data_IF_555218669386
#
_entry.id   IF_555218669386
#
_cell.length_a   1.000
_cell.length_b   1.000
_cell.length_c   1.000
_cell.angle_alpha   90.00
_cell.angle_beta   90.00
_cell.angle_gamma   90.00
#
_symmetry.space_group_name_H-M   'P 1'
#
loop_
_entity.id
_entity.type
_entity.pdbx_description
1 polymer ?
#
# COMPACT_ATOMS: atom_id res chain seq x y z
N UNK A 1 0.47 22.80 6.04
CA UNK A 1 -0.59 21.87 6.70
C UNK A 1 -0.01 21.44 7.83
N UNK A 2 0.73 22.03 8.24
CA UNK A 2 1.67 21.17 9.59
C UNK A 2 1.54 22.48 10.72
N UNK A 3 0.91 23.48 10.57
CA UNK A 3 0.55 24.06 11.81
C UNK A 3 -0.35 23.84 12.74
N UNK A 4 -1.08 22.56 12.28
CA UNK A 4 -2.30 22.15 13.65
C UNK A 4 -1.58 20.80 14.17
N UNK A 5 -0.84 21.32 15.27
CA UNK A 5 -0.51 19.85 16.24
C UNK A 5 -1.54 19.66 16.46
N UNK A 6 -2.10 18.67 16.73
CA UNK A 6 -3.09 17.51 16.92
C UNK A 6 -2.49 16.10 17.86
N UNK A 7 -1.58 15.84 18.99
CA UNK A 7 -1.44 14.72 19.15
C UNK A 7 -2.78 13.41 19.28
N UNK A 8 -3.61 13.77 18.60
CA UNK A 8 -5.11 12.47 18.78
C UNK A 8 -4.59 12.08 17.24
N UNK A 9 -4.74 13.50 16.15
CA UNK A 9 -5.22 12.77 14.82
C UNK A 9 -3.39 12.87 14.48
N UNK A 10 -2.18 12.98 14.93
CA UNK A 10 -1.03 11.75 14.50
C UNK A 10 -1.30 10.62 15.19
N UNK A 11 -1.57 10.47 16.27
CA UNK A 11 -1.91 8.83 16.82
C UNK A 11 -2.65 8.30 15.88
N UNK A 12 -3.96 8.76 15.30
CA UNK A 12 -5.04 8.18 14.44
C UNK A 12 -4.62 8.33 13.27
N UNK A 13 -4.04 8.64 12.56
CA UNK A 13 -3.03 8.70 11.50
C UNK A 13 -1.80 7.62 11.50
N UNK A 14 -1.37 7.34 12.04
CA UNK A 14 -0.12 6.32 12.48
C UNK A 14 -0.77 4.96 12.95
N UNK A 15 -2.44 5.23 13.17
CA UNK A 15 -3.20 3.71 13.35
C UNK A 15 -3.42 3.34 12.27
N UNK A 16 -3.89 4.32 11.40
CA UNK A 16 -4.41 3.74 9.86
C UNK A 16 -2.83 3.24 9.27
N UNK A 17 -1.67 4.00 9.31
CA UNK A 17 -0.55 3.38 8.64
C UNK A 17 -0.29 2.34 8.99
N UNK A 18 -0.57 1.51 10.50
CA UNK A 18 -0.58 0.05 10.23
C UNK A 18 -1.37 -0.73 9.49
N UNK A 19 -2.58 -0.84 8.88
CA UNK A 19 -2.71 -1.25 7.61
C UNK A 19 -2.17 -1.12 6.44
N UNK A 20 -1.25 -0.30 6.08
CA UNK A 20 -0.74 -0.58 5.18
C UNK A 20 1.05 -1.10 5.07
N UNK A 21 0.85 -1.81 6.27
CA UNK A 21 2.46 -2.08 6.67
C UNK A 21 2.41 -3.60 5.33
N UNK A 22 3.77 -4.34 5.41
CA UNK A 22 3.96 -4.72 5.28
C UNK A 22 3.80 -6.59 5.08
N UNK A 23 3.63 -6.76 6.55
CA UNK A 23 3.46 -7.68 7.37
C UNK A 23 1.77 -8.02 7.39
N UNK A 24 0.77 -6.98 7.49
CA UNK A 24 -0.27 -6.82 7.59
C UNK A 24 -1.14 -6.92 6.43
N UNK A 25 -0.46 -5.88 5.34
CA UNK A 25 -0.95 -6.25 4.12
C UNK A 25 -0.86 -7.64 3.23
N UNK A 26 0.13 -8.34 3.59
CA UNK A 26 0.92 -9.69 3.32
C UNK A 26 -0.21 -10.78 4.07
N UNK A 27 -0.28 -10.54 4.90
CA UNK A 27 -1.35 -11.33 5.94
C UNK A 27 -2.64 -11.39 5.47
N UNK A 28 -3.13 -10.07 5.22
CA UNK A 28 -4.62 -9.98 4.41
C UNK A 28 -5.23 -10.74 2.96
N UNK A 29 -3.94 -10.47 2.05
CA UNK A 29 -3.33 -10.99 1.12
C UNK A 29 -3.73 -12.22 0.67
N UNK A 30 -2.91 -13.11 1.85
CA UNK A 30 -3.13 -14.38 2.01
C UNK A 30 -4.26 -14.72 2.59
N UNK A 31 -4.93 -14.02 3.48
CA UNK A 31 -6.33 -14.29 3.94
C UNK A 31 -7.61 -14.48 2.74
N UNK A 32 -7.08 -13.28 1.81
CA UNK A 32 -8.11 -12.99 0.62
C UNK A 32 -7.93 -14.38 -0.27
N UNK A 33 -6.38 -14.84 -0.66
CA UNK A 33 -6.17 -15.91 -1.39
C UNK A 33 -6.49 -17.23 -1.16
N UNK A 34 -6.30 -17.32 0.58
CA UNK A 34 -7.34 -18.75 1.25
C UNK A 34 -8.76 -18.82 1.06
N UNK A 35 -9.43 -17.47 1.35
CA UNK A 35 -11.18 -17.35 0.91
C UNK A 35 -11.58 -17.72 -0.39
N UNK A 36 -10.78 -17.16 -1.59
CA UNK A 36 -10.78 -17.16 -2.60
C UNK A 36 -10.81 -19.13 -3.48
N UNK A 37 -9.57 -19.89 -2.74
CA UNK A 37 -9.18 -20.76 -3.16
C UNK A 37 -10.64 -22.21 -2.29
N UNK A 38 -10.64 -21.71 -1.15
CA UNK A 38 -12.07 -21.84 -0.57
C UNK A 38 -12.92 -22.11 -1.36
N UNK A 39 -13.59 -21.15 -2.37
CA UNK A 39 -14.90 -20.76 -2.81
C UNK A 39 -14.37 -21.40 -4.39
N UNK A 40 -13.64 -21.85 -4.84
CA UNK A 40 -13.46 -22.45 -5.63
C UNK A 40 -12.26 -21.99 -6.77
N UNK A 41 -12.08 -20.54 -6.29
CA UNK A 41 -11.85 -19.27 -7.64
C UNK A 41 -10.68 -19.72 -8.27
N UNK A 42 -10.86 -19.75 -9.79
CA UNK A 42 -8.96 -19.92 -10.32
C UNK A 42 -8.25 -18.82 -10.44
N UNK A 43 -8.80 -17.49 -10.10
CA UNK A 43 -7.94 -16.61 -9.51
C UNK A 43 -7.18 -16.01 -7.87
N UNK A 44 -7.72 -17.07 -7.53
CA UNK A 44 -6.90 -17.28 -6.15
C UNK A 44 -5.90 -17.06 -5.59
N UNK A 45 -5.05 -16.95 -6.72
CA UNK A 45 -3.17 -16.86 -6.57
C UNK A 45 -3.05 -14.90 -6.82
N UNK A 46 -4.13 -14.29 -7.56
CA UNK A 46 -4.01 -12.86 -7.38
C UNK A 46 -3.68 -12.14 -6.44
N UNK A 47 -4.35 -12.43 -5.27
CA UNK A 47 -4.12 -11.51 -3.87
C UNK A 47 -2.50 -11.49 -3.55
N UNK A 48 -1.58 -13.12 -4.35
CA UNK A 48 -0.47 -13.23 -3.73
C UNK A 48 0.53 -12.13 -4.42
N UNK A 49 0.14 -11.85 -5.86
CA UNK A 49 0.79 -10.61 -6.64
C UNK A 49 1.32 -9.51 -5.72
N UNK A 50 1.11 -9.36 -4.38
CA UNK A 50 1.35 -8.14 -3.53
C UNK A 50 3.29 -8.43 -3.24
N UNK A 51 3.63 -9.57 -3.93
CA UNK A 51 4.91 -10.04 -3.58
C UNK A 51 5.78 -9.21 -4.51
N UNK A 52 4.89 -9.26 -5.85
CA UNK A 52 5.34 -8.24 -7.10
C UNK A 52 5.34 -7.22 -6.85
N UNK A 53 4.02 -6.40 -6.12
CA UNK A 53 4.21 -4.94 -5.83
C UNK A 53 5.40 -4.66 -4.88
N UNK A 54 5.56 -5.54 -3.93
CA UNK A 54 6.53 -5.41 -2.71
C UNK A 54 8.42 -5.56 -3.46
N UNK A 55 8.56 -6.21 -4.48
CA UNK A 55 9.31 -5.95 -5.15
C UNK A 55 9.80 -5.47 -5.83
N UNK A 56 8.87 -5.39 -6.79
CA UNK A 56 8.59 -3.38 -7.44
C UNK A 56 9.23 -2.47 -6.80
N UNK A 57 8.72 -1.75 -5.71
CA UNK A 57 8.90 -1.16 -4.57
C UNK A 57 10.30 -1.31 -4.02
N UNK A 58 10.86 -2.26 -3.96
CA UNK A 58 12.47 -1.71 -3.39
C UNK A 58 13.27 -1.83 -4.37
N UNK A 59 12.73 -2.35 -6.08
CA UNK A 59 13.83 -1.99 -7.45
C UNK A 59 13.54 -0.74 -7.57
N UNK A 60 12.53 -0.06 -8.19
CA UNK A 60 12.44 1.31 -7.89
C UNK A 60 13.09 2.56 -6.82
N UNK A 61 13.08 2.08 -5.42
CA UNK A 61 13.86 2.79 -4.12
C UNK A 61 14.75 2.52 -4.74
N UNK A 62 15.56 1.45 -5.33
CA UNK A 62 16.96 1.71 -5.09
C UNK A 62 17.21 2.03 -6.76
N UNK A 63 16.39 2.49 -7.62
CA UNK A 63 16.41 2.92 -8.79
C UNK A 63 16.57 4.07 -9.11
N UNK A 64 15.76 4.65 -8.18
CA UNK A 64 15.25 6.36 -8.31
C UNK A 64 14.91 6.62 -6.87
N UNK A 65 16.46 6.78 -6.49
CA UNK A 65 16.72 7.47 -4.69
C UNK A 65 16.16 8.87 -4.64
N UNK A 66 14.80 8.95 -4.20
CA UNK A 66 14.57 10.19 -3.66
C UNK A 66 14.35 10.36 -2.31
N UNK A 67 15.21 11.15 -1.72
CA UNK A 67 14.95 11.39 0.00
C UNK A 67 13.83 11.16 0.36
N UNK A 68 13.67 11.13 1.73
CA UNK A 68 12.34 11.09 2.68
C UNK A 68 12.89 12.77 2.81
N UNK A 69 11.18 12.77 3.38
CA UNK A 69 11.28 13.96 4.10
C UNK A 69 12.10 14.35 5.04
N UNK A 70 12.51 15.45 5.57
CA UNK A 70 13.46 15.78 6.79
C UNK A 70 12.23 15.26 8.44
N UNK A 71 13.11 14.93 8.71
CA UNK A 71 12.85 13.52 10.43
C UNK A 71 12.28 14.89 11.15
N UNK A 72 12.44 15.79 11.47
CA UNK A 72 11.99 16.84 12.08
C UNK A 72 10.35 17.23 11.53
N UNK A 73 10.08 16.80 10.75
CA UNK A 73 8.57 17.18 10.13
C UNK A 73 7.86 15.75 10.19
N UNK A 74 8.28 14.84 10.71
CA UNK A 74 7.56 13.24 10.88
C UNK A 74 7.08 13.34 12.62
N UNK A 75 5.65 12.94 12.24
CA UNK A 75 4.59 13.16 12.95
C UNK A 75 4.55 11.39 13.29
N UNK A 76 4.79 10.18 12.92
CA UNK A 76 4.58 8.90 13.02
C UNK A 76 4.63 8.72 14.25
N UNK A 77 4.10 8.15 14.93
CA UNK A 77 3.97 7.50 16.04
C UNK A 77 4.14 6.27 16.06
N UNK A 78 5.16 5.19 16.85
CA UNK A 78 5.54 3.67 16.57
C UNK A 78 4.64 2.70 17.46
N UNK A 79 3.38 2.53 16.93
CA UNK A 79 2.58 1.99 17.76
C UNK A 79 3.00 0.27 18.17
N UNK A 80 3.23 -0.17 17.01
CA UNK A 80 3.90 -1.62 16.60
C UNK A 80 4.80 -1.83 16.22
N UNK A 81 6.05 -2.55 17.07
CA UNK A 81 7.92 -2.40 16.24
C UNK A 81 7.31 -3.25 14.95
N UNK A 82 7.29 -3.61 13.75
CA UNK A 82 7.06 -4.34 12.98
C UNK A 82 8.72 -4.41 12.39
N UNK A 83 9.00 -5.04 11.73
CA UNK A 83 10.47 -5.15 11.07
C UNK A 83 10.93 -4.19 9.99
N UNK A 84 11.16 -3.34 10.23
CA UNK A 84 11.43 -2.31 9.48
C UNK A 84 13.08 -2.71 8.62
N UNK A 85 12.65 -2.91 7.21
CA UNK A 85 13.81 -3.07 6.60
C UNK A 85 14.09 -1.77 5.62
N UNK A 86 14.93 -1.03 6.55
CA UNK A 86 15.30 0.72 6.28
C UNK A 86 15.95 0.91 4.23
N UNK A 87 15.03 1.11 3.90
CA UNK A 87 15.44 1.48 2.26
C UNK A 87 15.51 2.82 2.25
N UNK A 88 16.50 2.87 1.60
CA UNK A 88 16.89 4.08 1.34
C UNK A 88 16.56 5.46 0.48
N UNK A 89 15.55 5.24 -0.19
CA UNK A 89 14.49 5.49 -1.26
C UNK A 89 13.49 6.22 -0.35
N UNK A 90 13.02 7.40 -0.76
CA UNK A 90 11.08 7.90 -0.30
C UNK A 90 10.71 7.13 -1.77
N UNK A 91 10.52 6.90 -2.54
CA UNK A 91 9.73 7.00 -3.95
C UNK A 91 9.77 5.53 -4.35
N UNK A 92 8.48 4.82 -4.80
CA UNK A 92 7.23 4.69 -4.89
C UNK A 92 7.11 4.94 -3.10
N UNK A 93 5.86 5.16 -2.40
CA UNK A 93 5.83 4.75 -0.91
C UNK A 93 4.90 3.40 -1.34
N UNK A 94 5.12 2.54 -0.29
CA UNK A 94 5.23 0.94 -0.15
C UNK A 94 3.60 0.90 0.25
N UNK A 95 3.15 1.53 1.65
CA UNK A 95 2.02 1.84 2.34
C UNK A 95 0.70 1.61 1.04
N UNK A 96 0.99 2.62 -0.17
CA UNK A 96 0.05 3.54 -0.61
C UNK A 96 -0.31 2.05 -1.98
N UNK A 97 0.75 1.62 -2.30
CA UNK A 97 1.42 1.17 -3.56
C UNK A 97 0.37 -0.48 -3.13
N UNK A 98 0.84 -1.18 -1.69
CA UNK A 98 -0.19 -2.34 -1.15
C UNK A 98 -1.50 -1.90 -0.97
N UNK A 99 -1.28 -1.19 -0.51
CA UNK A 99 -2.90 -0.43 -0.30
C UNK A 99 -3.84 -0.38 -1.50
N UNK A 100 -3.40 0.08 -2.46
CA UNK A 100 -4.39 0.15 -3.84
C UNK A 100 -4.45 -0.63 -4.00
N UNK A 101 -3.15 -1.56 -4.29
CA UNK A 101 -3.66 -3.47 -4.57
C UNK A 101 -4.42 -3.83 -4.18
N UNK A 102 -4.28 -3.98 -2.96
CA UNK A 102 -5.38 -5.00 -1.70
C UNK A 102 -6.72 -4.25 -2.46
N UNK A 103 -6.91 -3.10 -2.14
CA UNK A 103 -8.11 -2.40 -2.66
C UNK A 103 -8.77 -2.70 -4.46
N UNK A 104 -8.14 -2.76 -4.97
CA UNK A 104 -8.72 -3.10 -6.38
C UNK A 104 -8.71 -4.73 -6.48
N UNK A 105 -8.09 -5.24 -5.82
CA UNK A 105 -8.77 -7.06 -5.69
C UNK A 105 -9.16 -7.85 -5.19
N UNK A 106 -9.24 -6.87 -3.82
CA UNK A 106 -10.25 -7.35 -2.48
C UNK A 106 -11.95 -7.46 -2.71
N UNK A 107 -12.04 -7.24 -3.90
CA UNK A 107 -13.84 -7.35 -4.32
C UNK A 107 -14.93 -6.47 -3.15
N UNK A 108 -14.41 -5.30 -2.85
CA UNK A 108 -15.32 -4.32 -1.96
C UNK A 108 -16.06 -3.77 -3.31
N UNK A 109 -16.86 -2.47 -2.84
CA UNK A 109 -17.57 -1.99 -3.09
C UNK A 109 -16.27 -0.70 -3.82
N UNK A 110 -16.44 0.06 -4.84
CA UNK A 110 -15.29 1.10 -5.57
C UNK A 110 -15.41 2.45 -4.34
N UNK A 111 -16.55 2.96 -3.73
CA UNK A 111 -16.67 4.22 -3.34
C UNK A 111 -15.57 3.56 -1.43
N UNK A 112 -15.79 2.61 -1.34
CA UNK A 112 -15.09 2.02 -0.43
C UNK A 112 -13.28 1.51 -0.31
N UNK A 113 -13.16 1.18 -1.36
CA UNK A 113 -11.76 1.25 -2.39
C UNK A 113 -11.06 2.37 -2.81
N UNK A 114 -11.85 3.39 -3.15
CA UNK A 114 -11.52 5.17 -3.02
C UNK A 114 -11.11 5.65 -1.59
N UNK A 115 -12.25 5.28 -0.62
CA UNK A 115 -11.74 6.13 0.05
C UNK A 115 -10.45 5.79 1.48
N UNK A 116 -10.75 4.00 1.32
CA UNK A 116 -9.52 3.70 2.18
C UNK A 116 -7.98 3.96 2.02
N UNK A 117 -8.10 4.16 0.11
CA UNK A 117 -6.79 4.32 -0.46
C UNK A 117 -6.48 6.19 -0.43
N UNK A 118 -7.64 6.93 -0.51
CA UNK A 118 -7.39 8.28 -0.41
C UNK A 118 -6.99 8.69 1.07
N UNK A 119 -7.61 7.86 2.49
CA UNK A 119 -7.53 7.91 4.14
C UNK A 119 -6.21 7.70 4.02
N UNK A 120 -5.08 6.49 3.41
CA UNK A 120 -3.83 5.90 3.38
C UNK A 120 -2.91 7.13 2.74
N UNK A 121 -3.57 7.54 1.47
CA UNK A 121 -2.53 8.69 0.92
C UNK A 121 -2.57 9.91 2.00
N UNK A 122 -3.56 10.53 2.32
CA UNK A 122 -3.60 11.73 2.71
C UNK A 122 -3.07 11.85 4.53
N UNK A 123 -2.69 10.30 5.01
CA UNK A 123 -1.96 9.80 5.93
C UNK A 123 -0.43 9.91 6.17
N UNK A 124 -0.26 9.35 4.66
CA UNK A 124 0.88 9.58 4.70
C UNK A 124 2.23 10.80 4.52
N UNK A 125 1.27 11.69 3.79
CA UNK A 125 1.26 13.14 3.84
C UNK A 125 1.35 13.87 4.82
N UNK A 126 0.06 13.90 5.97
CA UNK A 126 0.12 14.66 7.13
C UNK A 126 1.10 14.01 7.66
N UNK A 127 1.35 12.71 7.78
CA UNK A 127 2.60 12.12 9.01
C UNK A 127 3.96 12.93 8.12
N UNK A 128 4.36 13.37 7.13
CA UNK A 128 5.77 13.83 6.38
C UNK A 128 6.48 12.32 6.16
N UNK A 129 6.13 11.09 6.26
CA UNK A 129 6.41 10.17 6.01
C UNK A 129 6.92 9.81 4.66
N UNK A 130 5.91 10.66 3.54
CA UNK A 130 6.21 10.66 2.23
C UNK A 130 6.17 11.70 1.79
N UNK A 131 6.81 12.32 0.41
CA UNK A 131 6.28 13.77 -0.10
C UNK A 131 4.80 12.95 -1.34
N UNK A 132 4.41 13.87 -1.64
CA UNK A 132 3.16 13.79 -2.70
C UNK A 132 3.20 13.12 -3.61
N UNK A 133 4.58 13.00 -4.58
CA UNK A 133 5.13 12.36 -5.32
C UNK A 133 5.07 10.77 -5.35
N UNK A 134 5.86 10.62 -4.16
CA UNK A 134 6.05 9.00 -3.88
C UNK A 134 4.21 8.49 -3.22
N UNK A 135 3.78 9.35 -2.87
CA UNK A 135 2.21 8.48 -2.54
C UNK A 135 1.50 8.45 -4.16
N UNK A 136 1.77 9.27 -4.86
CA UNK A 136 1.03 9.09 -6.33
C UNK A 136 1.93 7.99 -7.27
N UNK A 137 2.67 7.91 -7.27
CA UNK A 137 4.05 6.21 -7.55
C UNK A 137 3.46 5.43 -6.84
N UNK A 138 3.00 5.42 -5.35
CA UNK A 138 2.93 4.10 -4.97
C UNK A 138 1.39 3.98 -5.88
N UNK A 139 0.32 4.84 -5.54
CA UNK A 139 -1.11 4.13 -6.07
C UNK A 139 -0.94 3.65 -7.64
N UNK A 140 0.02 4.78 -8.77
CA UNK A 140 -0.10 3.97 -9.83
C UNK A 140 0.70 3.08 -10.11
N UNK A 141 1.60 2.28 -9.29
CA UNK A 141 1.90 0.88 -8.96
C UNK A 141 1.20 -0.18 -8.88
N UNK A 142 0.54 0.22 -7.31
CA UNK A 142 -0.75 -0.73 -7.16
C UNK A 142 -1.32 -1.29 -7.73
N UNK A 143 -2.43 0.22 -8.53
CA UNK A 143 -3.04 -0.15 -9.56
C UNK A 143 -2.95 -0.48 -10.67
N UNK A 144 -1.31 -0.54 -11.36
CA UNK A 144 -0.90 -0.94 -12.49
C UNK A 144 -0.78 -2.40 -12.59
N UNK A 145 -0.11 -3.19 -11.25
CA UNK A 145 0.07 -4.67 -10.95
C UNK A 145 -1.29 -5.56 -11.24
N UNK A 146 -2.43 -4.41 -10.05
CA UNK A 146 -4.25 -4.91 -10.38
C UNK A 146 -4.72 -5.41 -11.59
N UNK A 147 -4.34 -4.12 -12.49
CA UNK A 147 -4.89 -4.22 -13.89
C UNK A 147 -4.32 -5.32 -14.72
N UNK A 148 -2.91 -5.37 -14.53
CA UNK A 148 -2.11 -6.75 -15.54
C UNK A 148 -2.49 -7.71 -14.76
N UNK A 149 -2.94 -8.17 -13.69
CA UNK A 149 -3.47 -9.20 -12.91
C UNK A 149 -5.13 -9.84 -13.72
N UNK A 150 -5.79 -8.76 -13.60
CA UNK A 150 -6.71 -8.64 -13.98
C UNK A 150 -6.64 -8.90 -15.82
N UNK A 151 -6.05 -8.62 -16.69
CA UNK A 151 -5.94 -8.76 -18.03
C UNK A 151 -5.60 -10.05 -17.95
N UNK A 152 -4.69 -10.29 -17.25
CA UNK A 152 -4.44 -11.88 -17.24
C UNK A 152 -5.61 -13.29 -16.65
N UNK A 153 -6.22 -12.77 -15.73
CA UNK A 153 -7.20 -13.51 -15.36
C UNK A 153 -8.27 -13.64 -16.74
N UNK A 154 -8.64 -12.72 -16.68
CA UNK A 154 -9.65 -12.97 -18.48
C UNK A 154 -9.35 -13.28 -19.45
N UNK A 155 -7.93 -13.47 -20.12
CA UNK A 155 -7.53 -14.27 -21.23
C UNK A 155 -7.37 -16.01 -20.27
N UNK A 156 -7.18 -16.55 -19.56
CA UNK A 156 -7.34 -17.93 -18.54
C UNK A 156 -8.63 -18.27 -19.22
N UNK A 157 -9.67 -17.07 -18.45
CA UNK A 157 -11.21 -17.41 -19.10
C UNK A 157 -11.21 -17.94 -20.34
N UNK A 158 -10.93 -17.51 -21.48
CA UNK A 158 -11.03 -17.51 -23.01
C UNK A 158 -10.68 -18.81 -23.26
N UNK A 159 -10.00 -19.51 -22.94
CA UNK A 159 -9.11 -20.40 -23.08
C UNK A 159 -9.63 -22.48 -22.31
#
# INVERSE_FOLDING_TARGET
MQSVRAPWLDLAASAVGLFGQAEVTGGIALGLAIARLRRGLRDAWVPLLIAVVAAAEVALKTALPQPLPPRELSRTIELVPFAHVVLAGAFPSGHIARTAFLASVASIPAWLAVSVVALMMATRVYLADHWPSDVLGGLLLGVLVAQVAAVAVRRSRRH
#
